data_IF_790672906492
#
_entry.id   IF_790672906492
#
_cell.length_a   1.000
_cell.length_b   1.000
_cell.length_c   1.000
_cell.angle_alpha   90.00
_cell.angle_beta   90.00
_cell.angle_gamma   90.00
#
_symmetry.space_group_name_H-M   'P 1'
#
loop_
_entity.id
_entity.type
_entity.pdbx_description
1 polymer ?
#
# COMPACT_ATOMS: atom_id res chain seq x y z
N UNK A 1 13.53 2.77 9.21
CA UNK A 1 13.71 3.29 10.59
C UNK A 1 11.98 2.65 10.18
N UNK A 2 11.55 2.11 11.58
CA UNK A 2 9.76 2.23 12.09
C UNK A 2 9.72 3.30 11.78
N UNK A 3 8.07 3.42 12.22
CA UNK A 3 7.30 4.17 12.01
C UNK A 3 6.91 4.34 13.84
N UNK A 4 7.49 5.43 14.46
CA UNK A 4 7.04 5.41 15.73
C UNK A 4 5.95 5.09 16.63
N UNK A 5 4.60 5.69 15.96
CA UNK A 5 3.31 5.20 16.24
C UNK A 5 2.52 3.83 15.99
N UNK A 6 3.22 3.05 14.93
CA UNK A 6 2.73 1.96 14.76
C UNK A 6 4.14 0.99 14.60
N UNK A 7 5.43 1.14 14.40
CA UNK A 7 6.24 0.52 14.41
C UNK A 7 6.71 -0.31 13.11
N UNK A 8 5.77 -0.08 12.18
CA UNK A 8 5.67 -0.35 10.56
C UNK A 8 6.54 0.64 9.72
N UNK A 9 7.29 0.39 9.01
CA UNK A 9 8.39 0.56 8.22
C UNK A 9 7.32 1.43 7.17
N UNK A 10 7.56 2.66 6.86
CA UNK A 10 6.75 3.52 5.61
C UNK A 10 7.47 3.35 4.09
N UNK A 11 7.23 3.14 3.75
CA UNK A 11 7.77 2.72 2.29
C UNK A 11 7.31 2.88 1.16
N UNK A 12 7.81 3.03 -0.17
CA UNK A 12 7.34 3.74 -1.22
C UNK A 12 7.05 2.19 -1.89
N UNK A 13 6.54 2.84 -3.04
CA UNK A 13 6.57 1.38 -4.27
C UNK A 13 7.78 2.66 -5.12
N UNK A 14 7.83 3.43 -5.08
CA UNK A 14 9.12 3.95 -5.61
C UNK A 14 10.41 3.76 -4.68
N UNK A 15 11.80 3.35 -5.52
CA UNK A 15 12.27 3.20 -4.93
C UNK A 15 13.10 4.09 -4.47
N UNK A 16 13.53 5.75 -4.52
CA UNK A 16 13.73 6.41 -3.71
C UNK A 16 12.69 7.78 -3.00
N UNK A 17 12.62 7.50 -1.77
CA UNK A 17 11.26 8.10 -1.28
C UNK A 17 11.34 9.40 -1.64
N UNK A 18 12.70 10.02 -1.87
CA UNK A 18 13.16 11.88 -2.16
C UNK A 18 12.71 12.23 -3.59
N UNK A 19 12.23 10.96 -4.31
CA UNK A 19 12.00 11.76 -5.57
C UNK A 19 10.62 11.01 -6.16
N UNK A 20 10.04 11.09 -5.09
CA UNK A 20 8.34 10.48 -5.08
C UNK A 20 7.37 11.66 -5.96
N UNK A 21 7.47 13.26 -5.29
CA UNK A 21 7.02 13.95 -5.09
C UNK A 21 7.36 14.64 -6.73
N UNK A 22 8.60 13.97 -7.38
CA UNK A 22 9.07 14.35 -8.74
C UNK A 22 8.68 13.85 -9.76
N UNK A 23 8.28 12.40 -10.03
CA UNK A 23 7.75 11.32 -10.49
C UNK A 23 6.72 11.67 -10.78
N UNK A 24 5.87 11.70 -9.98
CA UNK A 24 4.56 12.02 -9.86
C UNK A 24 3.49 12.85 -10.10
N UNK A 25 4.43 14.40 -9.74
CA UNK A 25 3.87 16.02 -9.94
C UNK A 25 4.78 16.39 -11.31
N UNK A 26 6.08 16.47 -11.02
CA UNK A 26 6.93 16.64 -12.37
C UNK A 26 7.52 15.88 -13.55
N UNK A 27 6.58 14.99 -13.34
CA UNK A 27 6.98 14.08 -14.76
C UNK A 27 8.48 13.07 -15.06
N UNK A 28 9.05 13.44 -13.53
CA UNK A 28 10.14 12.15 -13.40
C UNK A 28 9.92 10.92 -13.99
N UNK A 29 10.95 10.77 -15.15
CA UNK A 29 10.95 9.15 -15.89
C UNK A 29 11.51 8.27 -14.67
N UNK A 30 10.63 7.23 -13.77
CA UNK A 30 11.11 6.62 -12.80
C UNK A 30 12.22 5.83 -13.09
N UNK A 31 12.87 5.97 -14.41
CA UNK A 31 14.14 4.92 -15.08
C UNK A 31 15.39 5.94 -14.36
N UNK A 32 15.14 7.11 -14.24
CA UNK A 32 15.65 8.02 -13.80
C UNK A 32 16.24 7.73 -11.92
N UNK A 33 15.26 7.14 -11.90
CA UNK A 33 15.49 7.02 -10.28
C UNK A 33 17.10 6.13 -9.60
N UNK A 34 17.75 6.12 -8.71
CA UNK A 34 19.06 6.42 -8.96
C UNK A 34 19.34 4.95 -8.39
N UNK A 35 18.26 4.74 -7.51
CA UNK A 35 17.84 3.51 -6.55
C UNK A 35 17.17 2.05 -7.34
N UNK A 36 16.95 2.16 -8.44
CA UNK A 36 15.56 1.70 -9.25
C UNK A 36 15.91 0.03 -8.70
N UNK A 37 17.35 -0.09 -9.00
CA UNK A 37 17.82 -1.36 -8.56
C UNK A 37 16.99 -2.17 -7.33
N UNK A 38 17.44 -1.42 -6.14
CA UNK A 38 16.65 -1.93 -5.09
C UNK A 38 15.58 -2.45 -4.90
N UNK A 39 14.58 -2.21 -5.83
CA UNK A 39 13.10 -2.47 -6.04
C UNK A 39 13.08 -4.23 -6.39
N UNK A 40 14.29 -4.50 -6.89
CA UNK A 40 14.10 -6.00 -7.66
C UNK A 40 13.94 -6.09 -8.97
N UNK A 41 13.95 -5.05 -9.96
CA UNK A 41 13.59 -4.85 -11.49
C UNK A 41 14.75 -5.37 -11.62
N UNK A 42 14.39 -6.03 -13.03
CA UNK A 42 15.53 -6.26 -13.84
C UNK A 42 16.50 -5.48 -14.67
N UNK A 43 15.60 -4.41 -15.24
CA UNK A 43 16.36 -3.09 -15.70
C UNK A 43 15.50 -1.37 -15.13
N UNK A 44 16.19 -0.25 -15.94
CA UNK A 44 15.60 0.68 -15.37
C UNK A 44 14.56 1.49 -16.07
N UNK A 45 13.89 0.38 -17.34
CA UNK A 45 13.01 0.39 -18.10
C UNK A 45 11.87 -0.18 -17.64
N UNK A 46 11.81 -1.27 -16.89
CA UNK A 46 11.20 -2.41 -16.37
C UNK A 46 10.37 -1.74 -14.80
N UNK A 47 11.66 -1.09 -14.48
CA UNK A 47 11.28 -0.85 -13.10
C UNK A 47 10.14 1.01 -13.28
N UNK A 48 10.69 1.71 -14.31
CA UNK A 48 9.77 2.74 -15.03
C UNK A 48 8.14 2.42 -15.21
N UNK A 49 8.20 1.37 -16.04
CA UNK A 49 6.59 0.58 -16.23
C UNK A 49 6.17 -0.05 -15.30
N UNK A 50 6.44 -0.31 -14.03
CA UNK A 50 6.08 -0.99 -13.17
C UNK A 50 5.93 -0.07 -11.75
N UNK A 51 6.47 0.87 -11.63
CA UNK A 51 6.81 1.59 -10.44
C UNK A 51 5.12 2.28 -10.08
N UNK A 52 4.45 2.84 -10.90
CA UNK A 52 3.34 3.63 -10.73
C UNK A 52 2.12 2.57 -10.16
N UNK A 53 2.57 1.21 -10.17
CA UNK A 53 1.12 0.25 -10.22
C UNK A 53 1.36 -0.49 -8.98
N UNK A 54 2.68 -0.59 -8.01
CA UNK A 54 3.15 -1.28 -7.40
C UNK A 54 2.56 -0.78 -5.57
N UNK A 55 1.32 -0.25 -5.57
CA UNK A 55 1.12 0.46 -4.29
C UNK A 55 0.67 -0.89 -3.29
N UNK A 56 0.31 -1.59 -4.04
CA UNK A 56 -0.71 -2.76 -3.30
C UNK A 56 0.85 -3.61 -2.65
N UNK A 57 1.83 -3.71 -3.70
CA UNK A 57 3.14 -4.78 -3.25
C UNK A 57 3.65 -3.69 -2.08
N UNK A 58 3.56 -2.46 -2.28
CA UNK A 58 4.31 -1.98 -1.27
C UNK A 58 3.62 -1.87 -0.10
N UNK A 59 2.33 -1.85 0.01
CA UNK A 59 1.62 -2.65 1.25
C UNK A 59 2.24 -3.58 1.90
N UNK A 60 2.12 -4.83 1.42
CA UNK A 60 2.50 -5.94 1.38
C UNK A 60 3.71 -6.17 2.13
N UNK A 61 4.45 -5.62 1.44
CA UNK A 61 6.21 -5.94 1.85
C UNK A 61 6.30 -5.05 3.20
N UNK A 62 5.21 -3.64 3.60
CA UNK A 62 5.22 -2.90 4.83
C UNK A 62 4.40 -4.17 6.16
N UNK A 63 3.34 -5.20 5.51
CA UNK A 63 2.76 -5.98 6.50
C UNK A 63 3.75 -7.21 6.63
N UNK A 64 4.63 -7.37 5.65
CA UNK A 64 5.52 -8.56 5.70
C UNK A 64 6.69 -8.46 6.48
N UNK A 65 6.96 -6.84 6.91
CA UNK A 65 7.99 -6.29 7.58
C UNK A 65 9.11 -6.25 7.55
N UNK A 66 10.05 -6.67 8.33
CA UNK A 66 11.34 -6.76 7.89
C UNK A 66 12.06 -8.70 7.35
N UNK A 67 12.70 -8.70 6.49
CA UNK A 67 12.91 -9.47 5.44
C UNK A 67 11.78 -9.93 4.82
N UNK A 68 11.44 -8.68 4.71
CA UNK A 68 10.26 -9.26 2.82
C UNK A 68 10.69 -9.21 1.76
N UNK A 69 10.25 -9.88 0.57
CA UNK A 69 10.97 -10.10 -0.48
C UNK A 69 11.03 -8.39 -1.21
N UNK A 70 11.93 -8.14 -2.19
CA UNK A 70 12.09 -6.95 -2.51
C UNK A 70 10.42 -6.56 -3.74
N UNK A 71 10.17 -5.49 -4.22
CA UNK A 71 9.07 -5.22 -4.70
C UNK A 71 8.91 -5.61 -5.61
N UNK A 72 9.75 -6.12 -6.91
CA UNK A 72 9.58 -6.67 -8.02
C UNK A 72 8.95 -8.64 -7.89
N UNK A 73 9.95 -8.88 -6.94
CA UNK A 73 10.03 -10.46 -6.30
C UNK A 73 8.36 -10.61 -5.88
N UNK A 74 7.87 -9.51 -5.22
CA UNK A 74 6.45 -9.55 -4.36
C UNK A 74 5.24 -9.55 -6.05
N UNK A 75 5.40 -8.77 -6.77
CA UNK A 75 5.27 -8.66 -7.98
C UNK A 75 4.67 -9.91 -8.32
N UNK A 76 5.76 -10.17 -9.02
CA UNK A 76 5.92 -11.52 -10.00
C UNK A 76 5.72 -12.35 -9.03
N UNK A 77 5.22 -13.07 -7.71
CA UNK A 77 4.60 -13.55 -7.28
C UNK A 77 3.07 -13.27 -7.03
N UNK A 78 2.75 -12.02 -7.24
CA UNK A 78 1.37 -12.09 -7.45
C UNK A 78 1.02 -12.01 -8.83
N UNK A 79 1.86 -11.75 -9.83
CA UNK A 79 1.19 -11.93 -11.28
C UNK A 79 1.15 -13.53 -11.62
N UNK A 80 2.10 -14.49 -11.04
CA UNK A 80 1.61 -15.87 -11.04
C UNK A 80 0.31 -16.23 -10.32
N UNK A 81 -0.50 -15.36 -9.77
CA UNK A 81 -1.53 -15.57 -8.84
C UNK A 81 -2.58 -15.10 -9.44
N UNK A 82 -2.34 -14.38 -11.21
CA UNK A 82 -3.63 -13.14 -11.46
C UNK A 82 -3.70 -12.15 -10.93
N UNK A 83 -2.93 -11.64 -9.65
CA UNK A 83 -3.47 -10.42 -8.76
C UNK A 83 -2.71 -9.04 -9.46
N UNK A 84 -1.70 -9.13 -10.41
CA UNK A 84 -1.66 -7.70 -11.63
C UNK A 84 -1.83 -8.23 -12.70
N UNK A 85 -2.56 -8.17 -13.77
CA UNK A 85 -2.72 -8.30 -15.08
C UNK A 85 -2.30 -7.02 -16.02
N UNK A 86 -1.77 -7.54 -17.39
CA UNK A 86 -1.82 -6.35 -19.08
C UNK A 86 -3.08 -6.84 -19.51
N UNK A 87 -3.51 -5.69 -20.32
CA UNK A 87 -4.28 -5.92 -20.97
C UNK A 87 -3.53 -6.16 -22.53
N UNK A 88 -4.28 -6.38 -23.69
CA UNK A 88 -3.57 -6.55 -24.65
C UNK A 88 -2.83 -5.64 -25.38
N UNK A 89 -3.28 -4.16 -25.24
CA UNK A 89 -2.25 -2.89 -25.33
C UNK A 89 -1.05 -2.68 -24.56
N UNK A 90 -0.92 -3.72 -23.47
CA UNK A 90 0.38 -3.64 -22.94
C UNK A 90 -0.05 -2.36 -21.20
N UNK A 91 -1.19 -2.16 -21.10
CA UNK A 91 -1.98 -1.56 -19.88
C UNK A 91 -1.87 -2.60 -18.36
N UNK A 92 -1.17 -1.83 -17.91
CA UNK A 92 -1.53 -2.52 -16.38
C UNK A 92 -2.49 -1.97 -15.60
N UNK A 93 -3.06 -3.13 -14.88
CA UNK A 93 -4.34 -3.27 -14.48
C UNK A 93 -3.70 -3.44 -12.75
N UNK A 94 -4.67 -2.41 -12.24
CA UNK A 94 -4.43 -1.84 -10.62
C UNK A 94 -4.70 -3.68 -10.00
N UNK A 95 -4.27 -3.86 -8.74
CA UNK A 95 -4.32 -4.89 -7.70
C UNK A 95 -5.15 -5.14 -7.83
N UNK A 96 -5.61 -6.85 -8.35
CA UNK A 96 -7.07 -7.36 -7.91
C UNK A 96 -7.24 -8.00 -6.80
N UNK A 97 -7.91 -8.05 -5.58
CA UNK A 97 -8.22 -8.30 -4.66
C UNK A 97 -7.73 -9.84 -3.99
N UNK A 98 -9.04 -10.36 -4.95
CA UNK A 98 -9.39 -12.43 -4.80
C UNK A 98 -8.31 -12.55 -5.43
N UNK A 99 -7.37 -12.44 -6.20
CA UNK A 99 -6.10 -13.25 -6.61
C UNK A 99 -5.06 -13.04 -5.62
N UNK A 100 -4.85 -11.60 -5.09
CA UNK A 100 -4.23 -10.67 -4.16
C UNK A 100 -4.19 -12.13 -2.58
N UNK A 101 -5.12 -11.80 -2.53
CA UNK A 101 -5.54 -12.69 -1.05
C UNK A 101 -5.42 -14.04 -0.88
N UNK A 102 -5.66 -14.85 -1.85
CA UNK A 102 -4.92 -16.46 -2.48
C UNK A 102 -3.69 -16.29 -2.16
N UNK A 103 -2.58 -15.52 -2.80
CA UNK A 103 -1.16 -15.19 -2.95
C UNK A 103 -0.52 -14.99 -1.24
N UNK A 104 -1.11 -13.87 -0.95
CA UNK A 104 -0.94 -13.68 0.34
C UNK A 104 -0.89 -15.15 1.39
N UNK A 105 -2.18 -15.13 1.60
CA UNK A 105 -2.39 -16.57 2.33
C UNK A 105 -1.39 -18.12 1.70
N UNK A 106 -1.55 -17.84 0.23
CA UNK A 106 -0.57 -19.52 0.28
C UNK A 106 0.65 -19.25 0.24
N UNK A 107 1.75 -18.21 -0.20
CA UNK A 107 2.69 -17.90 -0.38
C UNK A 107 3.62 -17.39 0.99
N UNK A 108 2.71 -16.44 2.14
CA UNK A 108 3.20 -15.90 3.03
C UNK A 108 2.35 -16.03 4.11
N UNK A 109 1.52 -16.78 3.93
CA UNK A 109 1.02 -17.54 5.50
C UNK A 109 -0.14 -15.97 5.94
N UNK A 110 -0.17 -15.09 5.52
CA UNK A 110 -1.01 -14.11 5.89
C UNK A 110 -2.58 -14.39 5.64
N UNK A 111 -3.15 -14.49 6.33
CA UNK A 111 -4.54 -14.32 6.62
C UNK A 111 -5.42 -13.17 5.85
N UNK A 112 -5.15 -13.53 4.81
CA UNK A 112 -5.94 -12.13 4.12
C UNK A 112 -7.20 -12.08 3.43
N UNK A 113 -8.09 -11.00 4.01
CA UNK A 113 -9.54 -11.16 4.11
C UNK A 113 -10.31 -9.67 2.95
N UNK A 114 -10.71 -10.18 1.76
CA UNK A 114 -11.29 -9.07 0.98
C UNK A 114 -12.72 -8.65 1.02
N UNK A 115 -12.29 -7.44 1.59
CA UNK A 115 -14.04 -6.51 1.57
C UNK A 115 -14.37 -5.89 0.55
N UNK A 116 -15.24 -6.26 -0.51
CA UNK A 116 -15.89 -5.62 -1.31
C UNK A 116 -16.54 -4.27 -1.02
N UNK A 117 -16.96 -4.88 0.31
CA UNK A 117 -17.74 -3.38 0.89
C UNK A 117 -17.03 -3.26 2.63
N UNK A 118 -16.86 -2.16 2.44
CA UNK A 118 -16.08 -1.86 3.93
C UNK A 118 -16.59 -0.62 3.98
N UNK A 119 -17.39 -0.49 5.35
CA UNK A 119 -17.36 0.87 6.05
C UNK A 119 -16.51 1.32 6.68
N UNK A 120 -16.20 2.79 7.15
CA UNK A 120 -14.98 3.49 8.29
C UNK A 120 -15.26 2.66 9.20
N UNK A 121 -16.45 2.36 10.18
CA UNK A 121 -16.68 2.04 11.17
C UNK A 121 -16.25 0.41 11.71
N UNK A 122 -16.55 -0.33 10.06
CA UNK A 122 -16.15 -1.69 9.83
C UNK A 122 -14.60 -1.66 9.55
N UNK A 123 -13.87 -0.77 8.75
CA UNK A 123 -12.63 -0.95 9.14
C UNK A 123 -11.99 -0.33 10.48
N UNK A 124 -12.43 0.58 11.28
CA UNK A 124 -12.24 0.98 12.59
C UNK A 124 -12.06 -0.60 13.68
N UNK A 125 -13.32 -1.07 13.16
CA UNK A 125 -12.96 -2.76 14.22
C UNK A 125 -12.32 -3.37 13.73
N UNK A 126 -11.80 -3.60 12.44
CA UNK A 126 -10.91 -4.39 12.22
C UNK A 126 -9.14 -4.06 12.48
N UNK A 127 -9.28 -2.80 12.86
CA UNK A 127 -7.49 -2.08 13.92
C UNK A 127 -8.08 -2.40 15.03
N UNK A 128 -9.70 -2.33 15.73
CA UNK A 128 -9.19 -2.28 17.22
C UNK A 128 -9.12 -4.58 16.97
N UNK A 129 -9.39 -4.95 16.27
CA UNK A 129 -9.60 -6.53 15.92
C UNK A 129 -7.91 -7.02 15.89
N UNK A 130 -6.99 -5.80 16.02
CA UNK A 130 -5.17 -6.28 15.87
C UNK A 130 -5.21 -6.32 14.30
N UNK A 131 -5.60 -5.88 13.63
CA UNK A 131 -5.64 -5.88 11.65
C UNK A 131 -4.90 -4.59 11.47
N UNK A 132 -4.10 -5.18 10.04
CA UNK A 132 -3.86 -3.69 9.30
C UNK A 132 -4.85 -4.15 8.10
N UNK A 133 -5.24 -2.61 7.13
CA UNK A 133 -6.09 -3.10 6.51
C UNK A 133 -5.52 -1.98 4.98
N UNK A 134 -5.28 -2.66 3.80
CA UNK A 134 -5.21 -2.31 2.41
C UNK A 134 -6.27 -1.55 1.95
N UNK A 135 -6.48 -0.52 2.39
CA UNK A 135 -7.55 0.29 1.97
C UNK A 135 -7.29 1.00 0.79
N UNK A 136 -8.18 0.68 -0.22
CA UNK A 136 -8.36 1.50 -1.73
C UNK A 136 -8.73 3.09 -1.14
N UNK A 137 -7.68 3.61 -2.03
CA UNK A 137 -8.56 5.40 -1.82
C UNK A 137 -7.88 6.26 -3.12
N UNK A 138 -8.14 7.20 -3.39
CA UNK A 138 -7.64 8.21 -4.42
C UNK A 138 -6.25 8.49 -4.45
N UNK A 139 -5.33 8.41 -5.28
CA UNK A 139 -3.97 9.04 -5.18
C UNK A 139 -3.93 10.51 -4.73
N UNK A 140 -5.04 11.23 -4.91
CA UNK A 140 -5.03 12.31 -3.89
C UNK A 140 -4.93 12.29 -2.37
N UNK A 141 -5.06 11.63 -2.06
CA UNK A 141 -5.22 11.81 -0.90
C UNK A 141 -3.49 12.13 -0.11
N UNK A 142 -2.38 12.19 -1.05
CA UNK A 142 -1.04 12.99 -1.02
C UNK A 142 -1.64 14.48 -0.79
N UNK A 143 -2.93 15.12 -0.99
CA UNK A 143 -3.09 16.69 -0.53
C UNK A 143 -4.64 16.73 0.53
N UNK A 144 -4.46 16.20 1.74
CA UNK A 144 -5.95 15.50 2.61
C UNK A 144 -6.73 17.25 2.71
N UNK A 145 -5.52 18.30 2.51
CA UNK A 145 -6.66 19.92 2.40
C UNK A 145 -7.09 19.80 1.13
N UNK A 146 -7.43 19.21 -0.38
CA UNK A 146 -7.80 19.47 -1.38
C UNK A 146 -9.34 18.59 -0.91
N UNK A 147 -10.17 19.12 -2.24
CA UNK A 147 -11.70 17.88 -2.86
C UNK A 147 -10.75 16.65 -3.15
N UNK A 148 -11.25 15.45 -3.12
CA UNK A 148 -11.13 14.64 -3.79
C UNK A 148 -11.98 14.44 -4.66
N UNK A 149 -11.08 14.26 -5.62
CA UNK A 149 -11.79 14.51 -7.66
C UNK A 149 -12.36 13.01 -7.31
N UNK A 150 -12.05 11.95 -6.92
CA UNK A 150 -12.92 10.82 -7.13
C UNK A 150 -11.72 9.72 -6.35
N UNK A 151 -12.51 8.51 -6.46
CA UNK A 151 -12.38 7.33 -5.10
C UNK A 151 -11.66 6.12 -5.88
N UNK A 152 -10.78 5.73 -5.18
CA UNK A 152 -9.75 4.83 -5.22
C UNK A 152 -8.77 4.86 -6.68
N UNK A 153 -8.29 3.25 -7.03
CA UNK A 153 -7.06 3.94 -8.36
C UNK A 153 -5.73 4.00 -6.90
N UNK A 154 -5.67 3.38 -6.23
CA UNK A 154 -4.37 3.59 -4.90
C UNK A 154 -5.00 2.81 -3.94
N UNK A 155 -4.29 2.27 -3.55
CA UNK A 155 -3.54 1.10 -1.95
C UNK A 155 -2.85 2.10 -1.03
N UNK A 156 -3.15 2.39 0.13
CA UNK A 156 -2.65 2.12 1.16
C UNK A 156 -2.71 1.55 2.65
N UNK A 157 -1.44 1.27 3.18
CA UNK A 157 -1.81 0.79 4.23
C UNK A 157 -2.51 0.88 5.49
N UNK A 158 -3.73 0.85 6.11
CA UNK A 158 -4.31 1.56 7.65
C UNK A 158 -3.50 0.65 8.58
N UNK A 159 -2.67 1.21 9.80
CA UNK A 159 -2.15 0.39 10.53
C UNK A 159 -2.68 0.54 11.74
N UNK A 160 -3.62 1.36 12.06
CA UNK A 160 -4.11 1.53 13.63
C UNK A 160 -4.85 2.89 13.43
N UNK A 161 -5.38 3.26 14.66
CA UNK A 161 -6.28 4.35 14.72
C UNK A 161 -5.14 5.88 14.91
N UNK A 162 -5.54 6.78 14.70
CA UNK A 162 -4.49 7.96 14.67
C UNK A 162 -4.65 8.57 16.65
N UNK A 163 -3.32 8.33 16.87
CA UNK A 163 -2.96 9.14 17.94
C UNK A 163 -3.16 10.73 18.46
N UNK A 164 -3.82 11.21 17.19
CA UNK A 164 -3.97 12.99 17.03
C UNK A 164 -5.14 12.42 17.77
N UNK A 165 -5.92 13.55 19.01
CA UNK A 165 -6.86 13.10 19.40
C UNK A 165 -8.23 13.26 18.52
N UNK A 166 -9.19 12.36 19.01
CA UNK A 166 -10.53 12.28 17.82
C UNK A 166 -11.14 10.92 17.27
N UNK A 167 -11.48 10.93 16.39
CA UNK A 167 -11.68 9.76 15.44
C UNK A 167 -11.31 9.44 13.90
N UNK A 168 -9.84 8.75 13.66
CA UNK A 168 -9.07 9.09 12.89
C UNK A 168 -8.39 7.81 12.61
N UNK A 169 -7.30 7.74 11.64
CA UNK A 169 -6.94 6.81 11.11
C UNK A 169 -5.25 7.12 10.87
N UNK A 170 -4.40 5.98 11.21
CA UNK A 170 -2.96 6.15 10.62
C UNK A 170 -2.59 5.14 9.61
N UNK A 171 -1.99 5.90 8.58
CA UNK A 171 -1.79 4.74 7.62
C UNK A 171 -0.44 5.11 7.03
N UNK A 172 -0.07 4.36 6.31
CA UNK A 172 1.43 4.73 5.50
C UNK A 172 1.00 4.69 3.65
N UNK A 173 1.01 5.56 3.32
CA UNK A 173 0.97 6.00 1.87
C UNK A 173 2.16 5.36 0.68
N UNK A 174 1.99 4.52 -0.50
CA UNK A 174 3.30 3.97 -0.86
C UNK A 174 4.06 5.11 -2.13
N UNK A 175 2.84 6.07 -2.48
CA UNK A 175 3.16 7.38 -2.92
C UNK A 175 3.03 8.66 -2.37
N UNK A 176 2.95 8.52 -1.05
CA UNK A 176 3.08 10.04 -0.02
C UNK A 176 4.99 10.94 -0.68
N UNK A 177 4.23 12.25 -0.76
CA UNK A 177 5.41 13.02 -1.44
C UNK A 177 6.26 13.32 -0.44
N UNK A 178 6.05 13.58 0.88
CA UNK A 178 6.69 14.29 2.08
C UNK A 178 6.59 13.06 3.21
N UNK A 179 7.58 13.39 4.15
CA UNK A 179 7.30 12.48 5.40
C UNK A 179 6.21 12.09 6.32
N UNK A 180 5.37 13.09 6.20
CA UNK A 180 3.66 13.33 6.62
C UNK A 180 3.10 12.76 6.07
N UNK A 181 3.34 12.78 4.06
CA UNK A 181 2.23 12.01 3.58
C UNK A 181 2.94 10.63 3.26
N UNK A 182 3.93 10.15 3.81
CA UNK A 182 4.43 8.87 3.52
C UNK A 182 3.61 8.08 4.66
N UNK A 183 3.96 8.45 6.15
CA UNK A 183 2.93 8.21 7.34
C UNK A 183 2.20 9.22 7.83
N UNK A 184 0.61 9.58 7.71
CA UNK A 184 -0.42 10.20 7.76
C UNK A 184 -1.20 10.08 8.68
N UNK A 185 -1.28 10.78 9.86
CA UNK A 185 -2.64 10.85 10.52
C UNK A 185 -4.04 11.26 9.91
N UNK A 186 -5.15 11.09 9.61
CA UNK A 186 -6.30 11.72 9.07
C UNK A 186 -7.50 11.59 10.10
N UNK A 187 -8.30 12.72 9.95
CA UNK A 187 -9.63 12.92 11.01
C UNK A 187 -9.98 11.92 9.68
N UNK A 188 -11.36 10.92 10.45
CA UNK A 188 -11.51 9.59 10.02
C UNK A 188 -12.81 10.36 8.89
N UNK A 189 -13.43 11.43 9.13
CA UNK A 189 -14.35 12.53 7.85
C UNK A 189 -13.44 12.76 6.74
N UNK A 190 -12.05 13.04 7.03
CA UNK A 190 -10.86 13.42 6.10
C UNK A 190 -10.68 12.56 4.95
N UNK A 191 -10.32 11.41 5.47
CA UNK A 191 -9.71 10.10 5.07
C UNK A 191 -11.01 9.47 3.89
N UNK A 192 -12.16 9.50 4.39
CA UNK A 192 -13.61 9.03 3.73
C UNK A 192 -13.75 9.89 2.71
N UNK A 193 -13.40 11.01 2.48
CA UNK A 193 -13.30 11.41 0.78
C UNK A 193 -13.05 10.63 -0.02
N UNK A 194 -11.99 10.10 0.40
CA UNK A 194 -10.79 9.31 -0.66
C UNK A 194 -11.27 8.05 -0.38
N UNK A 195 -11.28 7.29 0.33
CA UNK A 195 -11.61 5.91 0.48
C UNK A 195 -12.94 5.40 -0.15
N UNK A 196 -12.83 4.20 -1.30
CA UNK A 196 -13.54 3.78 -1.88
C UNK A 196 -13.91 3.13 -1.57
N UNK A 197 -14.33 2.53 -0.25
CA UNK A 197 -15.30 1.45 0.61
C UNK A 197 -14.91 -0.01 0.37
N UNK A 198 -13.59 -0.10 0.08
CA UNK A 198 -12.86 -1.65 0.21
C UNK A 198 -11.66 -2.07 0.18
N UNK A 199 -11.36 -2.81 0.36
CA UNK A 199 -10.10 -3.44 0.33
C UNK A 199 -9.82 -4.83 1.18
N UNK A 200 -8.41 -4.98 1.40
CA UNK A 200 -8.12 -6.16 2.12
C UNK A 200 -7.45 -5.82 3.51
N UNK A 201 -8.39 -6.89 4.37
CA UNK A 201 -7.73 -6.73 5.65
C UNK A 201 -6.19 -7.79 5.82
N UNK A 202 -5.26 -7.39 6.76
CA UNK A 202 -4.00 -8.69 6.93
C UNK A 202 -3.81 -8.40 8.57
N UNK A 203 -3.24 -9.67 9.16
CA UNK A 203 -2.83 -9.72 10.12
C UNK A 203 -1.56 -8.51 10.71
N UNK A 204 -1.35 -7.90 12.16
CA UNK A 204 -0.67 -7.10 11.84
C UNK A 204 0.95 -7.34 11.72
N UNK A 205 1.70 -6.65 11.33
CA UNK A 205 2.98 -6.38 11.22
C UNK A 205 3.59 -6.76 12.58
N UNK A 206 4.21 -8.05 13.01
CA UNK A 206 4.49 -8.12 14.44
C UNK A 206 3.91 -9.31 15.13
N UNK A 207 2.56 -9.81 14.71
CA UNK A 207 1.99 -10.43 15.54
C UNK A 207 2.58 -11.87 14.79
N UNK A 208 2.64 -12.47 14.15
CA UNK A 208 2.93 -13.59 12.99
C UNK A 208 4.21 -14.16 13.38
N UNK A 209 4.48 -14.22 14.44
CA UNK A 209 5.42 -14.93 15.04
C UNK A 209 4.61 -15.79 16.43
N UNK A 210 3.85 -17.10 16.27
CA UNK A 210 3.24 -17.92 16.72
C UNK A 210 2.14 -18.66 16.31
N UNK A 211 2.57 -19.98 15.51
CA UNK A 211 1.97 -20.80 14.91
C UNK A 211 2.73 -21.67 14.08
N UNK A 212 3.84 -22.35 14.72
CA UNK A 212 5.22 -23.16 14.58
C UNK A 212 5.20 -24.28 16.15
N UNK A 213 4.29 -25.06 16.13
CA UNK A 213 4.39 -26.11 17.20
C UNK A 213 4.63 -27.45 16.38
#
# INVERSE_FOLDING_TARGET
>A
MSCPACGVPALTQFASPGLVEAIVERGLDPAEDPDWAVSGAVSPAEYARWAGHLCGMACLRMALGAGAPPLFALRDGARAYDAYTEDADGTIRGLVYDPFARYAREVHGLDAVVHRRLASPELLGLLDAGRSVMASVHFAIRYPDRPAPARGGHLVLVTGRSAAGGVGVHFHNPSGISAPTRAADLPLAVFERFFAGRGVSLPKAGDGRGAGA
#
